data_IF_312011794955
#
_entry.id   IF_312011794955
#
_cell.length_a   1.000
_cell.length_b   1.000
_cell.length_c   1.000
_cell.angle_alpha   90.00
_cell.angle_beta   90.00
_cell.angle_gamma   90.00
#
_symmetry.space_group_name_H-M   'P 1'
#
loop_
_entity.id
_entity.type
_entity.pdbx_description
1 polymer ?
#
# COMPACT_ATOMS: atom_id res chain seq x y z
N UNK A 1 -20.44 -28.48 11.67
CA UNK A 1 -20.35 -27.70 13.02
C UNK A 1 -20.26 -26.27 12.69
N UNK A 2 -21.13 -25.78 13.46
CA UNK A 2 -21.52 -24.28 13.99
C UNK A 2 -20.62 -23.21 14.53
N UNK A 3 -19.65 -24.04 15.44
CA UNK A 3 -18.54 -23.12 15.84
C UNK A 3 -17.50 -22.84 15.05
N UNK A 4 -17.10 -24.21 13.94
CA UNK A 4 -16.34 -23.14 12.58
C UNK A 4 -16.37 -22.64 11.67
N UNK A 5 -17.66 -22.61 11.44
CA UNK A 5 -17.96 -21.35 10.77
C UNK A 5 -18.24 -20.09 11.15
N UNK A 6 -18.64 -19.84 12.65
CA UNK A 6 -18.39 -18.35 13.47
C UNK A 6 -16.88 -17.94 13.70
N UNK A 7 -15.78 -18.94 13.62
CA UNK A 7 -14.39 -19.20 13.28
C UNK A 7 -13.64 -18.67 12.56
N UNK A 8 -14.12 -18.71 11.49
CA UNK A 8 -13.97 -18.50 10.14
C UNK A 8 -14.22 -17.28 9.92
N UNK A 9 -15.97 -16.40 10.17
CA UNK A 9 -16.45 -15.29 10.21
C UNK A 9 -15.57 -14.46 10.60
N UNK A 10 -15.57 -14.88 12.19
CA UNK A 10 -14.54 -13.50 12.55
C UNK A 10 -13.38 -13.71 12.09
N UNK A 11 -12.42 -14.60 12.04
CA UNK A 11 -11.07 -14.71 11.04
C UNK A 11 -11.03 -13.67 10.08
N UNK A 12 -12.07 -13.98 9.09
CA UNK A 12 -12.55 -12.66 7.93
C UNK A 12 -13.21 -11.98 7.96
N UNK A 13 -13.82 -11.27 9.23
CA UNK A 13 -13.64 -10.16 9.88
C UNK A 13 -12.71 -9.10 10.33
N UNK A 14 -11.84 -10.05 10.84
CA UNK A 14 -10.65 -9.46 11.70
C UNK A 14 -9.67 -8.88 10.45
N UNK A 15 -9.71 -10.02 9.32
CA UNK A 15 -8.86 -9.81 8.67
C UNK A 15 -9.17 -8.61 7.51
N UNK A 16 -10.39 -8.51 7.32
CA UNK A 16 -10.68 -7.45 6.52
C UNK A 16 -10.44 -5.92 7.31
N UNK A 17 -10.95 -5.86 8.81
CA UNK A 17 -10.66 -5.05 9.71
C UNK A 17 -8.81 -5.30 9.48
N UNK A 18 -8.25 -5.63 9.23
CA UNK A 18 -6.67 -5.46 9.76
C UNK A 18 -6.21 -4.79 8.22
N UNK A 19 -6.74 -5.35 6.89
CA UNK A 19 -6.33 -4.89 5.35
C UNK A 19 -7.01 -3.44 5.27
N UNK A 20 -7.90 -3.07 6.04
CA UNK A 20 -8.59 -1.49 6.39
C UNK A 20 -7.11 -0.16 6.79
N UNK A 21 -6.97 -1.09 7.75
CA UNK A 21 -5.67 -0.71 8.67
C UNK A 21 -4.33 -0.03 7.81
N UNK A 22 -3.96 -1.78 7.42
CA UNK A 22 -2.68 -1.24 6.37
C UNK A 22 -2.90 -0.28 5.58
N UNK A 23 -4.27 -0.50 4.41
CA UNK A 23 -4.71 0.09 3.34
C UNK A 23 -4.85 1.84 3.89
N UNK A 24 -5.43 2.37 4.86
CA UNK A 24 -4.77 3.45 5.73
C UNK A 24 -3.60 4.11 5.80
N UNK A 25 -2.74 3.28 6.02
CA UNK A 25 -1.41 3.75 5.82
C UNK A 25 -0.62 3.61 4.54
N UNK A 26 -1.52 3.48 3.41
CA UNK A 26 -0.94 3.47 1.83
C UNK A 26 -1.36 4.73 1.53
N UNK A 27 -2.21 5.87 2.36
CA UNK A 27 -2.29 7.35 2.07
C UNK A 27 -1.30 8.24 1.53
N UNK A 28 -0.15 7.85 2.75
CA UNK A 28 1.17 8.52 2.21
C UNK A 28 1.96 7.72 1.68
N UNK A 29 1.53 7.36 0.35
CA UNK A 29 2.59 6.77 -1.15
C UNK A 29 2.24 7.79 -1.49
N UNK A 30 1.38 8.56 -1.95
CA UNK A 30 0.86 10.11 -2.46
C UNK A 30 1.98 10.81 -2.06
N UNK A 31 2.75 10.83 -1.40
CA UNK A 31 3.85 11.22 -1.04
C UNK A 31 5.37 11.07 -1.32
N UNK A 32 4.95 10.09 -2.36
CA UNK A 32 6.21 9.47 -3.09
C UNK A 32 7.21 10.47 -4.15
N UNK A 33 6.19 11.19 -5.00
CA UNK A 33 6.56 11.91 -6.06
C UNK A 33 7.24 12.89 -5.61
N UNK A 34 6.89 14.12 -4.19
CA UNK A 34 7.09 14.92 -3.95
C UNK A 34 8.76 14.71 -3.54
N UNK A 35 9.37 13.67 -2.57
CA UNK A 35 9.95 13.31 -2.59
C UNK A 35 11.63 13.13 -3.57
N UNK A 36 10.91 12.87 -4.48
CA UNK A 36 12.23 12.67 -6.10
C UNK A 36 12.15 14.00 -6.64
N UNK A 37 10.78 14.44 -7.02
CA UNK A 37 11.00 15.52 -7.66
C UNK A 37 12.06 16.86 -7.98
N UNK A 38 12.84 16.90 -6.95
CA UNK A 38 13.85 17.83 -7.06
C UNK A 38 15.14 17.14 -6.59
N UNK A 39 15.46 15.66 -6.91
CA UNK A 39 16.48 15.08 -6.63
C UNK A 39 17.61 14.31 -7.61
N UNK A 40 18.48 14.98 -7.77
CA UNK A 40 19.47 13.73 -8.73
C UNK A 40 19.63 12.61 -7.76
N UNK A 41 18.87 12.02 -7.28
CA UNK A 41 19.34 10.58 -6.16
C UNK A 41 19.00 9.81 -7.36
N UNK A 42 19.84 8.72 -7.19
CA UNK A 42 19.93 7.05 -7.88
C UNK A 42 19.00 6.74 -8.08
N UNK A 43 18.07 6.15 -9.22
CA UNK A 43 17.33 4.67 -9.10
C UNK A 43 17.16 4.02 -7.81
N UNK A 44 15.89 4.23 -7.05
CA UNK A 44 15.95 3.12 -6.06
C UNK A 44 16.53 2.11 -6.40
N UNK A 45 17.19 1.37 -5.76
CA UNK A 45 17.40 -0.45 -5.33
C UNK A 45 16.87 -0.66 -4.18
N UNK A 46 16.24 -0.45 -3.64
CA UNK A 46 15.70 -0.85 -2.63
C UNK A 46 13.73 -0.73 -2.30
N UNK A 47 13.00 -1.59 -2.15
CA UNK A 47 11.61 -0.84 -1.29
C UNK A 47 11.27 0.02 -1.29
N UNK A 48 10.55 1.01 -1.56
CA UNK A 48 10.01 2.16 -0.65
C UNK A 48 9.99 2.01 1.01
N UNK A 49 10.16 2.84 2.16
CA UNK A 49 10.32 2.84 3.09
C UNK A 49 8.78 2.63 3.90
N UNK A 50 7.83 3.20 2.72
CA UNK A 50 6.23 2.63 3.41
C UNK A 50 5.75 1.65 3.31
N UNK A 51 6.58 0.74 2.62
CA UNK A 51 6.21 -0.74 2.23
C UNK A 51 6.20 -1.75 4.03
N UNK A 52 7.23 -1.10 5.05
CA UNK A 52 7.47 -1.78 6.04
C UNK A 52 6.16 -0.96 7.23
N UNK A 53 6.20 0.22 6.84
CA UNK A 53 5.08 1.10 7.50
C UNK A 53 3.31 0.44 7.46
N UNK A 54 3.21 0.04 5.88
CA UNK A 54 2.04 -0.24 5.60
C UNK A 54 1.61 -1.85 6.09
N UNK A 55 2.87 -2.65 6.45
CA UNK A 55 2.32 -3.71 7.36
C UNK A 55 2.43 -3.77 8.49
N UNK A 56 3.46 -2.80 9.23
CA UNK A 56 3.28 -2.36 10.62
C UNK A 56 2.02 -3.06 11.56
N UNK A 57 1.08 -2.48 10.86
CA UNK A 57 -0.66 -2.89 12.27
C UNK A 57 -0.65 -4.29 12.00
N UNK A 58 -0.14 -5.15 11.05
CA UNK A 58 -0.37 -6.65 11.05
C UNK A 58 0.63 -7.17 11.96
N UNK A 59 1.90 -6.68 11.75
CA UNK A 59 3.09 -7.45 12.67
C UNK A 59 2.87 -6.75 14.18
N UNK A 60 2.35 -5.32 14.27
CA UNK A 60 1.60 -5.37 15.41
C UNK A 60 0.54 -6.25 16.62
N UNK A 61 -0.58 -6.53 15.52
CA UNK A 61 -1.29 -7.66 15.74
C UNK A 61 -1.00 -8.96 16.20
N UNK A 62 -0.51 -9.71 15.03
CA UNK A 62 0.10 -10.54 15.45
C UNK A 62 1.35 -11.00 16.70
N UNK A 63 2.01 -10.41 16.69
CA UNK A 63 2.82 -9.89 18.01
C UNK A 63 1.99 -9.80 19.32
N UNK A 64 1.22 -9.39 19.36
CA UNK A 64 0.30 -8.59 20.96
C UNK A 64 -0.93 -9.61 21.17
N UNK A 65 -1.04 -10.43 19.92
CA UNK A 65 -2.33 -11.60 20.09
C UNK A 65 -1.82 -13.12 19.54
N UNK A 66 -0.47 -12.94 19.81
CA UNK A 66 0.14 -14.42 19.50
C UNK A 66 -0.76 -15.95 20.15
N UNK A 67 -1.34 -15.61 21.48
CA UNK A 67 -1.65 -16.39 22.05
C UNK A 67 -3.08 -16.88 21.83
N UNK A 68 -3.71 -16.27 20.97
CA UNK A 68 -5.35 -15.99 20.17
C UNK A 68 -5.08 -16.48 18.91
N UNK A 69 -4.29 -16.62 18.14
CA UNK A 69 -4.05 -16.70 17.30
C UNK A 69 -4.42 -18.53 16.81
N UNK A 70 -4.58 -18.69 15.91
CA UNK A 70 -4.97 -20.27 15.49
C UNK A 70 -2.98 -20.91 15.98
N UNK A 71 -3.12 -22.30 16.95
CA UNK A 71 -1.65 -22.81 17.23
C UNK A 71 -1.41 -23.56 15.74
N UNK A 72 -2.56 -23.78 14.85
CA UNK A 72 -1.84 -24.10 13.35
C UNK A 72 -1.35 -23.04 12.57
N UNK A 73 -0.28 -23.32 12.26
CA UNK A 73 0.84 -22.56 11.63
C UNK A 73 0.33 -22.15 10.43
N UNK A 74 -0.19 -23.19 9.66
CA UNK A 74 -0.90 -22.92 8.66
C UNK A 74 -1.67 -21.98 8.31
N UNK A 75 -2.72 -22.13 8.81
CA UNK A 75 -3.83 -21.65 9.10
C UNK A 75 -3.92 -19.84 9.23
N UNK A 76 -2.34 -19.96 10.35
CA UNK A 76 -1.89 -18.62 10.39
C UNK A 76 -1.26 -18.18 9.32
N UNK A 77 -0.90 -18.81 8.90
CA UNK A 77 0.37 -17.80 7.76
C UNK A 77 -0.64 -17.93 6.39
N UNK A 78 -1.88 -19.10 6.41
CA UNK A 78 -2.99 -18.86 5.37
C UNK A 78 -3.79 -17.10 5.31
N UNK A 79 -4.67 -16.67 6.20
CA UNK A 79 -5.26 -15.41 6.63
C UNK A 79 -4.22 -14.12 6.39
N UNK A 80 -3.13 -14.44 6.90
CA UNK A 80 -2.14 -13.53 7.23
C UNK A 80 -1.97 -12.81 5.62
N UNK A 81 -1.50 -14.38 5.06
CA UNK A 81 -0.83 -14.03 3.61
C UNK A 81 -2.13 -13.38 2.71
N UNK A 82 -3.69 -13.63 2.98
CA UNK A 82 -4.49 -12.86 2.62
C UNK A 82 -4.35 -12.05 2.49
N UNK A 83 -4.28 -10.96 3.81
CA UNK A 83 -3.87 -9.98 4.24
C UNK A 83 -3.14 -9.16 3.21
N UNK A 84 -2.24 -10.14 3.23
CA UNK A 84 -0.99 -9.32 2.58
C UNK A 84 -0.76 -8.75 1.41
N UNK A 85 -1.80 -9.85 0.98
CA UNK A 85 -1.97 -10.17 -0.83
C UNK A 85 -3.06 -8.83 -1.27
N UNK A 86 -4.08 -9.12 -0.26
CA UNK A 86 -5.35 -7.63 -0.43
C UNK A 86 -4.48 -6.10 -0.32
N UNK A 87 -3.74 -5.92 0.67
CA UNK A 87 -2.87 -4.89 0.66
C UNK A 87 -2.25 -4.34 -0.51
N UNK A 88 -1.18 -5.60 -0.61
CA UNK A 88 -0.04 -5.26 -1.98
C UNK A 88 -0.96 -4.70 -2.90
N UNK A 89 -2.29 -5.82 -3.71
CA UNK A 89 -3.00 -5.45 -4.55
C UNK A 89 -3.22 -3.76 -4.74
N UNK A 90 -3.87 -3.47 -3.33
CA UNK A 90 -4.62 -1.93 -3.16
C UNK A 90 -2.75 -1.37 -2.96
N UNK A 91 -2.17 -1.50 -2.81
CA UNK A 91 -0.57 -0.76 -3.26
C UNK A 91 -0.38 -0.57 -4.95
N UNK A 92 -0.17 -1.48 -5.30
CA UNK A 92 -0.38 -1.50 -6.53
C UNK A 92 -0.94 -0.38 -7.44
N UNK A 93 -2.38 -0.82 -7.58
CA UNK A 93 -3.74 0.30 -8.06
C UNK A 93 -3.36 1.31 -7.51
N UNK A 94 -3.19 1.89 -6.17
CA UNK A 94 -2.42 3.18 -5.98
C UNK A 94 -1.34 3.82 -6.81
N UNK A 95 -0.48 2.93 -6.52
CA UNK A 95 0.71 3.17 -7.32
C UNK A 95 0.92 3.63 -9.23
N UNK A 96 -0.18 2.75 -9.68
CA UNK A 96 -0.14 3.26 -10.67
C UNK A 96 -1.01 4.15 -11.65
N UNK A 97 -2.66 4.54 -10.47
CA UNK A 97 -2.87 6.00 -10.71
C UNK A 97 -2.13 7.23 -10.29
N UNK A 98 -0.85 7.05 -9.50
CA UNK A 98 0.21 8.12 -9.26
C UNK A 98 1.05 8.06 -10.29
N UNK A 99 0.98 6.89 -10.86
CA UNK A 99 1.96 6.88 -11.97
C UNK A 99 1.62 7.53 -12.93
N UNK A 100 0.34 7.22 -13.19
CA UNK A 100 -0.66 8.22 -14.03
C UNK A 100 -0.43 9.69 -14.30
N UNK A 101 -0.77 9.92 -12.90
CA UNK A 101 -0.78 11.64 -12.49
C UNK A 101 0.53 11.89 -12.66
N UNK A 102 1.51 11.46 -12.52
CA UNK A 102 2.61 12.06 -12.79
C UNK A 102 2.91 12.19 -14.24
N UNK A 103 2.59 10.78 -14.73
CA UNK A 103 2.84 10.92 -16.51
C UNK A 103 2.02 12.78 -17.20
N UNK A 104 0.86 12.65 -16.62
CA UNK A 104 0.02 13.89 -17.11
C UNK A 104 0.31 15.10 -16.73
N UNK A 105 0.88 15.22 -15.26
CA UNK A 105 1.61 16.26 -14.76
C UNK A 105 2.80 16.72 -16.03
N UNK A 106 3.98 16.36 -16.26
CA UNK A 106 5.07 16.55 -17.09
C UNK A 106 4.75 16.62 -18.26
N UNK A 107 3.01 15.86 -19.09
CA UNK A 107 2.94 16.23 -20.55
C UNK A 107 2.16 17.73 -20.49
N UNK A 108 1.72 17.81 -19.67
CA UNK A 108 0.83 19.65 -19.14
C UNK A 108 2.32 20.02 -18.85
N UNK A 109 3.37 20.21 -17.78
CA UNK A 109 4.41 20.80 -18.28
C UNK A 109 5.31 21.11 -19.45
N UNK A 110 5.02 19.90 -20.17
CA UNK A 110 6.12 20.12 -21.19
C UNK A 110 5.33 20.73 -22.65
N UNK A 111 4.15 20.80 -22.62
CA UNK A 111 2.92 21.30 -23.24
C UNK A 111 3.55 22.70 -23.17
N UNK A 112 2.97 23.68 -21.79
CA UNK A 112 3.13 24.79 -21.43
C UNK A 112 4.81 25.39 -21.89
N UNK A 113 5.66 24.53 -21.38
CA UNK A 113 7.15 25.01 -21.89
C UNK A 113 7.09 25.56 -23.55
N UNK A 114 6.45 24.74 -24.47
CA UNK A 114 6.46 24.38 -25.73
C UNK A 114 5.85 25.18 -26.37
N UNK A 115 4.13 25.76 -25.70
CA UNK A 115 3.02 26.18 -26.01
C UNK A 115 2.76 27.91 -25.80
N UNK A 116 3.29 27.76 -24.36
CA UNK A 116 3.36 29.41 -23.20
C UNK A 116 4.48 29.97 -23.88
N UNK A 117 5.36 29.75 -24.35
CA UNK A 117 6.23 30.46 -24.91
C UNK A 117 6.26 31.15 -25.65
N UNK A 118 5.34 31.62 -26.70
CA UNK A 118 4.80 32.48 -27.78
C UNK A 118 4.50 33.12 -28.08
N UNK A 119 3.68 33.97 -27.12
CA UNK A 119 3.35 35.44 -27.12
C UNK A 119 3.43 36.02 -26.36
N UNK A 120 4.97 36.78 -27.11
CA UNK A 120 6.02 37.76 -25.97
C UNK A 120 6.90 38.26 -26.93
N UNK A 121 6.95 38.48 -27.95
CA UNK A 121 7.92 39.04 -28.97
C UNK A 121 7.58 39.88 -29.51
#
# INVERSE_FOLDING_TARGET
>A
DALSVHAEALRGAVGAQMTARCVAGLAHVKGIPATYRMTSKPVPVTHSPFVDKVLQPLSAFASSHRAQLPPDAEATRRWTGAIATAVASEYETTLEALLDTVVKMDASLKWLRTSGGGDAA
#
